data_IF_522623692553
#
_entry.id   IF_522623692553
#
_cell.length_a   1.000
_cell.length_b   1.000
_cell.length_c   1.000
_cell.angle_alpha   90.00
_cell.angle_beta   90.00
_cell.angle_gamma   90.00
#
_symmetry.space_group_name_H-M   'P 1'
#
loop_
_entity.id
_entity.type
_entity.pdbx_description
1 polymer ?
#
# COMPACT_ATOMS: atom_id res chain seq x y z
N UNK A 1 -29.64 72.75 14.78
CA UNK A 1 -30.66 72.27 14.95
C UNK A 1 -30.53 70.82 14.56
N UNK A 2 -30.45 69.78 16.09
CA UNK A 2 -31.10 69.56 16.74
C UNK A 2 -32.09 68.40 15.98
N UNK A 3 -32.17 67.09 16.01
CA UNK A 3 -32.08 66.02 17.48
C UNK A 3 -32.78 64.87 16.77
N UNK A 4 -32.24 63.37 16.78
CA UNK A 4 -32.31 62.80 17.88
C UNK A 4 -33.23 61.17 17.60
N UNK A 5 -32.72 60.22 17.73
CA UNK A 5 -33.25 58.96 18.22
C UNK A 5 -34.63 58.13 17.24
N UNK A 6 -34.23 56.86 16.97
CA UNK A 6 -34.83 55.89 17.71
C UNK A 6 -35.02 54.22 16.85
N UNK A 7 -33.75 53.72 17.02
CA UNK A 7 -33.84 52.08 17.59
C UNK A 7 -34.85 51.03 16.50
N UNK A 8 -34.26 50.13 16.61
CA UNK A 8 -34.85 49.02 16.34
C UNK A 8 -33.96 47.21 15.90
N UNK A 9 -34.18 46.51 16.52
CA UNK A 9 -33.31 45.87 16.92
C UNK A 9 -33.55 44.09 15.78
N UNK A 10 -33.02 43.37 15.79
CA UNK A 10 -33.12 41.61 15.12
C UNK A 10 -32.98 41.46 14.17
N UNK A 11 -32.22 40.03 13.92
CA UNK A 11 -31.73 38.74 14.77
C UNK A 11 -31.26 38.14 14.02
N UNK A 12 -30.20 37.65 14.26
CA UNK A 12 -29.17 36.13 14.17
C UNK A 12 -29.99 35.13 14.08
N UNK A 13 -30.11 34.89 12.18
CA UNK A 13 -31.19 33.60 11.69
C UNK A 13 -30.17 33.06 10.91
N UNK A 14 -29.04 32.32 10.79
CA UNK A 14 -28.09 32.31 9.93
C UNK A 14 -27.67 30.26 10.32
N UNK A 15 -27.32 30.06 11.71
CA UNK A 15 -26.78 28.58 11.58
C UNK A 15 -27.55 27.58 11.83
N UNK A 16 -28.97 27.73 11.88
CA UNK A 16 -29.97 26.05 12.02
C UNK A 16 -29.68 25.80 11.33
N UNK A 17 -29.83 25.98 9.62
CA UNK A 17 -30.07 25.45 8.43
C UNK A 17 -28.39 24.40 8.17
N UNK A 18 -27.32 25.08 8.57
CA UNK A 18 -26.52 24.36 8.30
C UNK A 18 -26.09 23.09 8.91
N UNK A 19 -26.48 23.29 10.21
CA UNK A 19 -26.51 22.03 11.30
C UNK A 19 -27.01 21.17 10.99
N UNK A 20 -28.53 20.84 10.10
CA UNK A 20 -29.67 19.65 9.93
C UNK A 20 -28.81 19.35 8.56
N UNK A 21 -28.44 20.15 7.40
CA UNK A 21 -27.70 19.61 6.39
C UNK A 21 -26.65 18.59 6.29
N UNK A 22 -25.51 19.41 7.47
CA UNK A 22 -24.50 18.20 7.66
C UNK A 22 -24.99 17.01 8.00
N UNK A 23 -25.83 16.96 9.29
CA UNK A 23 -26.39 15.34 9.96
C UNK A 23 -27.20 14.64 8.65
N UNK A 24 -27.71 15.56 8.17
CA UNK A 24 -28.43 14.25 6.95
C UNK A 24 -27.14 13.78 5.92
N UNK A 25 -26.48 14.69 5.75
CA UNK A 25 -25.13 14.42 5.13
C UNK A 25 -24.43 13.02 5.99
N UNK A 26 -23.89 13.47 7.16
CA UNK A 26 -23.29 12.50 7.92
C UNK A 26 -23.96 11.39 8.02
N UNK A 27 -25.35 11.35 8.08
CA UNK A 27 -26.02 9.77 7.94
C UNK A 27 -26.23 9.30 6.80
N UNK A 28 -26.02 9.70 5.41
CA UNK A 28 -26.42 9.26 4.00
C UNK A 28 -24.86 8.57 3.76
N UNK A 29 -23.77 8.79 4.66
CA UNK A 29 -22.32 8.56 4.79
C UNK A 29 -22.41 7.18 5.36
N UNK A 30 -23.16 7.31 6.79
CA UNK A 30 -22.86 6.31 7.98
C UNK A 30 -22.16 6.94 8.33
N UNK A 31 -21.36 7.52 9.08
CA UNK A 31 -20.44 8.05 9.63
C UNK A 31 -20.97 8.24 11.01
N UNK A 32 -21.07 8.24 12.39
CA UNK A 32 -21.11 8.45 13.76
C UNK A 32 -21.06 9.47 14.26
N UNK A 33 -21.81 10.36 13.85
CA UNK A 33 -21.69 12.19 14.74
C UNK A 33 -21.31 12.11 15.74
N UNK A 34 -20.53 13.01 16.09
CA UNK A 34 -19.70 12.98 17.39
C UNK A 34 -20.45 13.92 18.39
N UNK A 35 -21.77 13.77 18.62
CA UNK A 35 -22.20 14.69 20.02
C UNK A 35 -23.28 13.75 20.29
N UNK A 36 -23.07 13.29 21.43
CA UNK A 36 -23.56 12.84 22.33
C UNK A 36 -22.69 12.07 23.73
N UNK A 37 -23.11 13.28 24.57
CA UNK A 37 -22.38 13.01 25.62
C UNK A 37 -23.55 11.87 26.44
N UNK A 38 -22.82 10.64 27.02
CA UNK A 38 -23.82 9.73 27.83
C UNK A 38 -22.94 9.74 29.42
N UNK A 39 -23.72 10.18 30.17
CA UNK A 39 -23.08 10.66 31.59
C UNK A 39 -22.94 9.37 32.69
N UNK A 40 -21.88 9.71 33.42
CA UNK A 40 -21.25 8.55 34.11
C UNK A 40 -22.52 8.29 35.09
N UNK A 41 -22.69 6.85 35.83
CA UNK A 41 -22.13 7.10 37.05
C UNK A 41 -20.97 6.23 38.09
N UNK A 42 -20.37 6.52 38.68
CA UNK A 42 -19.55 6.01 40.16
C UNK A 42 -20.04 4.95 40.97
N UNK A 43 -19.29 3.90 40.85
CA UNK A 43 -19.39 3.34 42.34
C UNK A 43 -17.81 2.86 42.94
N UNK A 44 -17.86 2.76 43.83
CA UNK A 44 -16.46 2.62 44.41
C UNK A 44 -15.99 1.28 45.44
N UNK A 45 -14.57 1.12 45.48
CA UNK A 45 -14.56 -0.61 46.13
C UNK A 45 -13.06 -0.68 46.61
N UNK A 46 -12.65 -1.02 47.35
CA UNK A 46 -11.03 -0.83 48.15
C UNK A 46 -10.94 -2.43 47.95
N UNK A 47 -9.23 -2.31 47.81
CA UNK A 47 -8.10 -3.13 48.38
C UNK A 47 -7.78 -4.36 48.12
N UNK A 48 -6.82 -4.90 48.18
CA UNK A 48 -5.71 -5.79 47.79
C UNK A 48 -5.32 -7.06 48.61
N UNK A 49 -4.21 -7.81 48.63
CA UNK A 49 -3.75 -7.92 47.13
C UNK A 49 -3.11 -9.73 47.54
N UNK A 50 -2.38 -10.26 46.24
CA UNK A 50 -1.21 -11.67 46.58
C UNK A 50 -1.08 -11.88 44.88
N UNK A 51 0.47 -12.20 44.94
CA UNK A 51 0.96 -13.03 44.62
C UNK A 51 1.50 -13.41 42.91
N UNK A 52 3.06 -13.20 42.68
CA UNK A 52 3.59 -13.58 41.61
C UNK A 52 3.61 -15.32 41.34
N UNK A 53 3.74 -15.09 39.80
CA UNK A 53 4.26 -16.02 39.22
C UNK A 53 5.38 -15.83 37.91
N UNK A 54 6.32 -16.12 37.77
CA UNK A 54 6.93 -15.36 36.28
C UNK A 54 7.34 -17.05 35.75
N UNK A 55 6.61 -17.31 34.50
CA UNK A 55 7.02 -18.13 33.87
C UNK A 55 7.54 -17.84 31.93
N UNK A 56 8.30 -17.28 31.94
CA UNK A 56 9.39 -17.52 30.59
C UNK A 56 8.74 -18.29 29.54
N UNK A 57 8.54 -17.47 28.68
CA UNK A 57 8.61 -17.66 27.19
C UNK A 57 9.38 -16.34 26.37
N UNK A 58 10.61 -16.07 26.10
CA UNK A 58 10.46 -14.61 24.80
C UNK A 58 10.02 -14.66 23.44
N UNK A 59 8.93 -14.06 23.74
CA UNK A 59 8.45 -13.17 22.63
C UNK A 59 9.08 -11.77 22.89
N UNK A 60 9.25 -11.47 22.03
CA UNK A 60 9.87 -9.66 22.07
C UNK A 60 8.50 -9.07 21.63
N UNK A 61 7.24 -9.09 22.82
CA UNK A 61 6.44 -8.32 23.14
C UNK A 61 6.43 -6.35 23.02
N UNK A 62 6.07 -6.12 22.07
CA UNK A 62 6.30 -4.43 21.68
C UNK A 62 5.18 -3.79 22.48
N UNK A 63 4.84 -3.40 23.32
CA UNK A 63 4.03 -2.53 23.81
C UNK A 63 3.56 -1.35 22.96
N UNK A 64 2.80 -1.13 21.89
CA UNK A 64 1.93 -0.38 21.07
C UNK A 64 0.89 0.16 22.05
N UNK A 65 0.80 1.88 22.12
CA UNK A 65 -0.42 2.29 22.29
C UNK A 65 -1.67 2.56 21.60
N UNK A 66 -2.73 1.47 21.38
CA UNK A 66 -3.67 1.33 20.71
C UNK A 66 -4.88 2.29 21.56
N UNK A 67 -5.25 3.03 21.38
CA UNK A 67 -6.98 3.81 21.92
C UNK A 67 -6.48 4.06 23.60
N UNK A 68 -5.18 4.85 23.56
CA UNK A 68 -5.31 4.90 25.17
C UNK A 68 -5.00 3.80 25.79
N UNK A 69 -5.05 2.42 25.62
CA UNK A 69 -4.82 1.28 26.29
C UNK A 69 -3.42 0.50 26.12
N UNK A 70 -2.55 0.20 26.98
CA UNK A 70 -1.28 -0.02 26.04
C UNK A 70 -1.70 -2.00 26.17
N UNK A 71 -1.15 -1.93 24.86
CA UNK A 71 -1.82 -3.49 24.38
C UNK A 71 -0.03 -4.13 23.80
N UNK A 72 0.38 -5.42 24.81
CA UNK A 72 1.35 -6.07 23.91
C UNK A 72 1.10 -6.93 22.73
N UNK A 73 1.99 -6.56 21.68
CA UNK A 73 1.17 -7.31 20.25
C UNK A 73 2.55 -8.24 20.72
N UNK A 74 2.71 -9.23 19.69
CA UNK A 74 3.78 -10.57 19.65
C UNK A 74 4.36 -9.62 18.08
N UNK A 75 5.73 -9.62 18.14
CA UNK A 75 6.74 -8.71 17.53
C UNK A 75 6.21 -9.62 15.38
N UNK A 76 5.45 -10.87 15.67
CA UNK A 76 5.03 -11.48 14.74
C UNK A 76 3.97 -11.01 13.70
N UNK A 77 3.28 -10.15 14.61
CA UNK A 77 1.75 -9.56 14.19
C UNK A 77 1.70 -7.90 13.54
N UNK A 78 2.59 -7.55 14.60
CA UNK A 78 2.90 -6.06 14.10
C UNK A 78 3.03 -5.56 12.74
N UNK A 79 4.23 -6.62 11.61
CA UNK A 79 3.21 -6.13 10.13
C UNK A 79 1.82 -6.23 9.36
N UNK A 80 0.93 -7.17 10.22
CA UNK A 80 -0.17 -7.21 9.78
C UNK A 80 -1.22 -6.19 10.51
N UNK A 81 -0.97 -5.94 11.67
CA UNK A 81 -1.40 -4.75 12.27
C UNK A 81 -1.50 -3.59 11.75
N UNK A 82 0.08 -3.31 11.28
CA UNK A 82 0.44 -2.23 10.67
C UNK A 82 0.19 -2.07 9.28
N UNK A 83 -0.22 -3.02 8.52
CA UNK A 83 -1.03 -3.29 7.12
C UNK A 83 -2.35 -2.89 7.43
N UNK A 84 -3.30 -3.16 8.81
CA UNK A 84 -4.77 -2.91 8.98
C UNK A 84 -5.06 -1.61 9.35
N UNK A 85 -3.63 -0.81 9.88
CA UNK A 85 -3.64 0.42 10.67
C UNK A 85 -3.55 1.46 9.31
N UNK A 86 -1.88 1.06 8.03
CA UNK A 86 -2.46 2.10 7.13
C UNK A 86 -3.44 1.55 6.08
N UNK A 87 -4.56 0.95 6.31
CA UNK A 87 -5.61 0.82 5.49
C UNK A 87 -5.07 0.32 3.86
N UNK A 88 -4.04 -0.83 3.86
CA UNK A 88 -4.03 -1.42 2.56
C UNK A 88 -4.75 -2.03 2.37
N UNK A 89 -4.96 -3.04 3.00
CA UNK A 89 -6.17 -4.44 2.67
C UNK A 89 -7.51 -3.56 1.90
N UNK A 90 -8.45 -2.49 2.53
CA UNK A 90 -9.31 -1.85 1.89
C UNK A 90 -8.59 -0.83 0.72
N UNK A 91 -7.43 -1.08 0.23
CA UNK A 91 -7.33 -0.34 -0.95
C UNK A 91 -7.21 -0.96 -2.09
N UNK A 92 -6.45 -2.28 -1.55
CA UNK A 92 -6.14 -3.80 -2.32
C UNK A 92 -7.14 -4.23 -3.10
N UNK A 93 -8.38 -4.46 -2.50
CA UNK A 93 -9.92 -4.52 -2.14
C UNK A 93 -10.43 -3.67 -3.48
N UNK A 94 -10.12 -2.94 -3.00
CA UNK A 94 -11.13 -1.79 -4.23
C UNK A 94 -10.64 -1.54 -5.36
N UNK A 95 -8.94 -1.52 -5.70
CA UNK A 95 -8.47 -1.96 -6.34
C UNK A 95 -8.60 -3.07 -7.62
N UNK A 96 -8.83 -4.58 -6.94
CA UNK A 96 -9.14 -5.35 -7.47
C UNK A 96 -10.67 -5.15 -8.08
N UNK A 97 -11.15 -4.49 -7.34
CA UNK A 97 -13.05 -3.87 -7.66
C UNK A 97 -13.21 -3.46 -9.10
N UNK A 98 -12.16 -2.43 -8.99
CA UNK A 98 -11.78 -1.55 -10.11
C UNK A 98 -11.57 -2.46 -11.22
N UNK A 99 -10.06 -3.06 -11.25
CA UNK A 99 -9.93 -3.84 -11.76
C UNK A 99 -10.86 -4.60 -12.82
N UNK A 100 -11.57 -5.71 -11.97
CA UNK A 100 -13.07 -6.28 -11.96
C UNK A 100 -14.09 -5.55 -13.11
N UNK A 101 -14.25 -4.49 -12.61
CA UNK A 101 -14.93 -3.13 -13.50
C UNK A 101 -14.79 -3.16 -14.80
N UNK A 102 -13.15 -2.55 -14.75
CA UNK A 102 -13.14 -2.22 -15.79
C UNK A 102 -12.94 -3.66 -17.20
N UNK A 103 -12.51 -4.73 -16.48
CA UNK A 103 -12.51 -6.16 -17.26
C UNK A 103 -13.56 -6.14 -18.02
N UNK A 104 -15.00 -5.84 -16.94
CA UNK A 104 -16.60 -6.44 -17.35
C UNK A 104 -16.77 -5.08 -18.45
N UNK A 105 -16.38 -3.79 -18.23
CA UNK A 105 -16.57 -2.96 -19.67
C UNK A 105 -15.81 -3.51 -20.44
N UNK A 106 -14.53 -3.71 -20.58
CA UNK A 106 -13.89 -4.06 -21.76
C UNK A 106 -14.27 -5.50 -22.40
N UNK A 107 -14.79 -6.07 -22.06
CA UNK A 107 -15.77 -7.49 -22.24
C UNK A 107 -16.86 -7.14 -23.23
N UNK A 108 -17.45 -6.23 -22.52
CA UNK A 108 -18.69 -5.57 -23.01
C UNK A 108 -18.57 -4.44 -24.40
N UNK A 109 -17.63 -3.94 -24.31
CA UNK A 109 -17.46 -3.38 -25.44
C UNK A 109 -16.03 -4.74 -26.57
N UNK A 110 -16.54 -5.97 -26.54
CA UNK A 110 -15.94 -7.21 -27.14
C UNK A 110 -14.03 -7.34 -27.23
N UNK A 111 -13.60 -6.40 -26.08
CA UNK A 111 -12.11 -6.75 -25.72
C UNK A 111 -12.30 -7.56 -24.85
N UNK A 112 -10.48 -8.37 -24.81
CA UNK A 112 -10.28 -9.31 -24.13
C UNK A 112 -9.92 -8.99 -22.72
N UNK A 113 -8.83 -7.78 -22.56
CA UNK A 113 -8.71 -7.42 -21.52
C UNK A 113 -8.72 -5.76 -21.33
N UNK A 114 -8.94 -5.20 -20.00
CA UNK A 114 -9.06 -4.05 -20.30
C UNK A 114 -7.86 -3.30 -20.62
N UNK A 115 -6.88 -3.60 -20.48
CA UNK A 115 -5.56 -2.98 -21.50
C UNK A 115 -5.63 -2.77 -22.75
N UNK A 116 -6.14 -3.78 -23.61
CA UNK A 116 -6.54 -3.75 -24.92
C UNK A 116 -7.34 -2.42 -24.89
N UNK A 117 -8.82 -2.77 -24.39
CA UNK A 117 -9.90 -1.41 -24.23
C UNK A 117 -8.62 0.17 -24.29
N UNK A 118 -8.20 0.03 -22.95
CA UNK A 118 -7.23 1.42 -22.83
C UNK A 118 -6.68 1.33 -24.28
N UNK A 119 -5.54 0.86 -24.59
CA UNK A 119 -4.72 1.44 -25.53
C UNK A 119 -5.67 1.11 -27.15
N UNK A 120 -6.43 0.78 -27.10
CA UNK A 120 -7.82 1.23 -28.03
C UNK A 120 -8.71 2.62 -27.88
N UNK A 121 -8.63 3.14 -26.80
CA UNK A 121 -8.87 3.90 -26.81
C UNK A 121 -8.40 5.40 -26.99
N UNK A 122 -7.23 5.18 -26.32
CA UNK A 122 -5.69 5.86 -27.03
C UNK A 122 -5.57 6.13 -28.29
N UNK A 123 -5.59 5.22 -29.17
CA UNK A 123 -5.37 5.23 -30.36
C UNK A 123 -7.12 5.95 -31.28
N UNK A 124 -8.44 5.99 -30.62
CA UNK A 124 -9.42 6.70 -30.95
C UNK A 124 -9.02 8.07 -30.52
N UNK A 125 -8.28 8.50 -29.51
CA UNK A 125 -8.28 9.38 -29.13
C UNK A 125 -7.38 10.64 -30.13
N UNK A 126 -6.04 10.02 -30.63
CA UNK A 126 -5.12 10.59 -31.46
C UNK A 126 -5.45 10.31 -32.47
N UNK A 127 -6.54 9.78 -33.37
CA UNK A 127 -6.98 9.48 -34.55
C UNK A 127 -8.24 11.11 -34.59
N UNK A 128 -8.76 11.05 -33.29
CA UNK A 128 -9.73 12.08 -32.81
C UNK A 128 -8.60 13.61 -33.15
N UNK A 129 -8.03 13.31 -32.16
CA UNK A 129 -7.23 14.53 -32.23
C UNK A 129 -6.51 14.83 -33.79
N UNK A 130 -5.97 14.07 -34.76
CA UNK A 130 -5.23 14.14 -36.03
C UNK A 130 -6.96 14.41 -36.53
N UNK A 131 -7.96 14.17 -36.65
CA UNK A 131 -8.28 14.62 -37.46
C UNK A 131 -9.68 15.99 -37.45
N UNK A 132 -9.10 16.32 -36.10
CA UNK A 132 -9.42 17.81 -35.69
C UNK A 132 -8.73 18.80 -35.92
N UNK A 133 -6.98 18.58 -36.16
CA UNK A 133 -6.41 19.29 -36.85
C UNK A 133 -6.30 19.04 -38.10
N UNK A 134 -6.66 17.92 -38.95
CA UNK A 134 -6.54 18.00 -40.35
C UNK A 134 -8.37 18.71 -40.80
N UNK A 135 -9.47 18.97 -40.03
CA UNK A 135 -10.50 19.34 -40.23
C UNK A 135 -10.15 21.40 -40.51
N UNK A 136 -9.29 21.56 -39.18
CA UNK A 136 -9.14 22.84 -38.63
C UNK A 136 -8.36 23.46 -40.03
N UNK A 137 -7.24 22.80 -40.88
CA UNK A 137 -6.49 23.08 -41.69
C UNK A 137 -7.31 22.87 -42.45
N UNK A 138 -8.25 21.73 -43.07
CA UNK A 138 -9.15 22.26 -44.28
C UNK A 138 -9.74 23.59 -44.44
N UNK A 139 -10.80 24.06 -43.08
CA UNK A 139 -11.14 25.27 -42.80
C UNK A 139 -10.82 26.55 -43.55
N UNK A 140 -9.43 26.26 -42.81
CA UNK A 140 -8.59 27.33 -42.89
C UNK A 140 -7.97 27.95 -44.24
N UNK A 141 -7.29 26.35 -44.89
CA UNK A 141 -7.32 26.73 -46.49
C UNK A 141 -8.33 27.15 -47.52
N UNK A 142 -9.63 26.41 -47.04
CA UNK A 142 -10.95 27.04 -48.00
C UNK A 142 -11.24 28.45 -47.81
N UNK A 143 -10.71 29.53 -46.28
CA UNK A 143 -11.25 30.76 -46.29
C UNK A 143 -9.63 31.21 -46.83
N UNK A 144 -8.78 30.65 -47.03
CA UNK A 144 -7.76 31.72 -47.61
C UNK A 144 -8.16 31.16 -49.30
N UNK A 145 -8.59 30.81 -50.00
CA UNK A 145 -9.10 30.21 -50.94
C UNK A 145 -10.55 31.19 -51.74
N UNK A 146 -11.15 31.60 -50.39
CA UNK A 146 -11.99 32.39 -50.71
C UNK A 146 -11.32 33.75 -50.83
N UNK A 147 -11.07 33.93 -50.03
CA UNK A 147 -10.18 35.53 -50.08
C UNK A 147 -9.25 35.95 -50.87
N UNK A 148 -8.41 34.52 -51.34
CA UNK A 148 -7.71 34.88 -52.57
C UNK A 148 -8.51 35.65 -53.39
N UNK A 149 -9.66 34.26 -54.00
CA UNK A 149 -10.98 34.96 -54.82
C UNK A 149 -11.05 36.34 -55.14
N UNK A 150 -11.36 36.72 -53.44
CA UNK A 150 -12.02 37.74 -53.47
C UNK A 150 -10.94 39.09 -53.52
N UNK A 151 -9.91 38.64 -53.97
CA UNK A 151 -8.83 39.28 -54.61
C UNK A 151 -8.09 39.91 -53.52
N UNK A 152 -7.48 39.25 -52.14
CA UNK A 152 -7.01 39.42 -51.22
C UNK A 152 -5.76 38.51 -51.43
N UNK A 153 -4.31 39.25 -51.39
CA UNK A 153 -3.41 38.87 -51.09
C UNK A 153 -3.22 37.80 -50.16
N UNK A 154 -2.72 36.11 -50.49
CA UNK A 154 -2.49 35.09 -49.83
C UNK A 154 -1.97 35.30 -48.73
N UNK A 155 -1.06 36.17 -49.01
CA UNK A 155 -0.26 36.12 -47.54
C UNK A 155 -0.65 37.61 -46.71
N UNK A 156 -1.35 38.38 -47.09
CA UNK A 156 -2.32 39.15 -46.23
C UNK A 156 -3.29 38.60 -45.48
N UNK A 157 -3.93 37.56 -45.84
CA UNK A 157 -5.51 37.04 -45.72
C UNK A 157 -4.69 36.00 -44.14
N UNK A 158 -3.63 34.79 -44.41
CA UNK A 158 -2.89 34.44 -43.28
C UNK A 158 -2.66 35.05 -42.26
N UNK A 159 -1.93 36.55 -42.72
CA UNK A 159 -1.67 37.22 -41.62
C UNK A 159 -2.34 37.97 -40.66
N UNK A 160 -4.00 37.89 -41.20
CA UNK A 160 -5.03 38.54 -40.74
C UNK A 160 -5.96 37.17 -40.05
N UNK A 161 -5.69 35.61 -40.58
CA UNK A 161 -6.32 34.72 -40.03
C UNK A 161 -5.49 34.69 -38.66
N UNK A 162 -4.29 34.47 -38.38
CA UNK A 162 -3.02 34.40 -37.56
C UNK A 162 -3.50 35.45 -36.07
N UNK A 163 -3.73 36.52 -36.87
CA UNK A 163 -3.86 37.65 -35.82
C UNK A 163 -4.83 38.04 -35.17
N UNK A 164 -6.48 37.21 -35.77
CA UNK A 164 -7.60 37.49 -35.68
C UNK A 164 -7.98 37.07 -33.96
N UNK A 165 -8.60 37.63 -32.95
CA UNK A 165 -8.47 38.04 -31.93
C UNK A 165 -9.21 36.48 -31.40
N UNK A 166 -10.15 36.31 -31.99
CA UNK A 166 -10.84 34.97 -31.76
C UNK A 166 -9.83 33.48 -31.79
N UNK A 167 -9.13 33.66 -33.01
CA UNK A 167 -7.86 32.22 -33.38
C UNK A 167 -6.62 32.59 -32.20
N UNK A 168 -6.38 34.03 -31.85
CA UNK A 168 -5.15 33.72 -31.26
C UNK A 168 -6.07 32.92 -29.41
N UNK A 169 -7.30 33.79 -29.13
CA UNK A 169 -7.97 33.06 -27.85
C UNK A 169 -8.14 31.25 -28.28
N UNK A 170 -8.18 30.96 -29.00
CA UNK A 170 -8.01 29.36 -29.53
C UNK A 170 -7.22 28.77 -29.63
N UNK A 171 -5.74 29.29 -30.13
CA UNK A 171 -4.41 29.06 -30.04
C UNK A 171 -4.42 29.05 -28.53
N UNK A 172 -4.41 29.64 -27.52
CA UNK A 172 -4.27 29.64 -25.85
C UNK A 172 -4.56 28.81 -25.30
N UNK A 173 -6.08 28.64 -25.73
CA UNK A 173 -6.67 27.42 -24.84
C UNK A 173 -6.12 25.93 -25.18
N UNK A 174 -5.50 25.82 -26.70
CA UNK A 174 -5.09 24.87 -26.99
C UNK A 174 -3.83 24.61 -26.58
N UNK A 175 -2.89 25.33 -26.50
CA UNK A 175 -1.55 25.53 -26.01
C UNK A 175 -1.25 25.17 -24.46
N UNK A 176 -2.53 25.74 -23.45
CA UNK A 176 -2.79 25.87 -22.33
C UNK A 176 -3.05 24.08 -21.98
N UNK A 177 -3.72 24.00 -22.62
CA UNK A 177 -4.29 22.14 -22.28
C UNK A 177 -2.98 21.46 -22.64
N UNK A 178 -2.42 21.59 -24.08
CA UNK A 178 -0.88 21.09 -24.16
C UNK A 178 0.13 20.58 -22.92
N UNK A 179 0.16 21.75 -22.69
CA UNK A 179 0.85 22.07 -21.07
C UNK A 179 0.81 21.47 -20.10
N UNK A 180 -0.44 21.45 -20.10
CA UNK A 180 -0.97 21.01 -18.74
C UNK A 180 -1.27 19.08 -19.08
N UNK A 181 -1.63 18.69 -19.98
CA UNK A 181 -1.38 17.60 -20.72
C UNK A 181 0.22 17.01 -20.90
N UNK A 182 1.12 17.65 -21.12
CA UNK A 182 2.68 17.73 -21.13
C UNK A 182 2.71 17.68 -19.41
N UNK A 183 2.71 18.35 -18.49
CA UNK A 183 2.45 18.25 -17.14
C UNK A 183 2.25 16.83 -16.82
N UNK A 184 1.31 16.97 -16.98
CA UNK A 184 0.90 15.68 -16.11
C UNK A 184 1.54 14.48 -16.29
N UNK A 185 1.69 14.20 -18.31
CA UNK A 185 2.40 13.55 -18.52
C UNK A 185 3.91 13.14 -17.63
N UNK A 186 4.32 14.05 -17.67
CA UNK A 186 5.89 14.09 -16.68
C UNK A 186 5.83 13.57 -15.26
N UNK A 187 4.31 14.15 -14.60
CA UNK A 187 4.40 14.17 -13.22
C UNK A 187 4.08 12.24 -13.38
N UNK A 188 3.17 11.75 -14.10
CA UNK A 188 3.00 10.34 -14.28
C UNK A 188 4.33 9.76 -14.36
N UNK A 189 5.41 9.71 -15.09
CA UNK A 189 6.79 9.14 -15.13
C UNK A 189 7.31 9.28 -14.12
N UNK A 190 7.60 10.72 -13.52
CA UNK A 190 8.31 11.01 -12.71
C UNK A 190 7.68 10.39 -11.24
N UNK A 191 6.39 9.86 -11.16
CA UNK A 191 5.97 9.06 -9.85
C UNK A 191 6.01 7.03 -10.84
N UNK A 192 6.02 7.38 -11.49
CA UNK A 192 6.37 6.33 -12.08
C UNK A 192 8.05 5.76 -11.79
N UNK A 193 9.01 6.31 -12.25
CA UNK A 193 10.17 6.29 -11.93
C UNK A 193 10.57 6.32 -9.96
N UNK A 194 9.53 7.27 -9.32
CA UNK A 194 9.73 7.10 -7.88
C UNK A 194 9.70 5.33 -7.06
N UNK A 195 8.21 4.77 -7.95
CA UNK A 195 7.59 3.87 -7.62
C UNK A 195 8.18 2.57 -7.83
N UNK A 196 8.95 2.60 -9.21
CA UNK A 196 10.37 1.83 -9.55
C UNK A 196 11.35 1.62 -8.62
N UNK A 197 11.78 2.75 -8.00
CA UNK A 197 13.07 2.95 -6.70
C UNK A 197 12.32 2.51 -5.51
N UNK A 198 11.27 3.11 -5.05
CA UNK A 198 10.86 2.02 -3.84
C UNK A 198 10.45 1.08 -3.84
N UNK A 199 10.50 0.28 -4.99
CA UNK A 199 10.27 -0.87 -5.09
C UNK A 199 11.45 -1.63 -5.17
N UNK A 200 12.35 -1.08 -5.66
CA UNK A 200 13.63 -1.75 -5.33
C UNK A 200 14.09 -2.15 -3.46
N UNK A 201 13.65 -0.69 -2.77
CA UNK A 201 13.77 -0.51 -1.84
C UNK A 201 13.16 -1.28 -0.83
N UNK A 202 12.27 -1.42 -1.16
CA UNK A 202 10.93 -2.68 -0.12
C UNK A 202 11.57 -3.93 -0.60
N UNK A 203 12.27 -3.99 -1.85
CA UNK A 203 12.52 -5.80 -1.90
C UNK A 203 13.83 -6.15 -1.57
N UNK A 204 14.57 -4.87 -1.37
CA UNK A 204 16.11 -4.73 -0.60
C UNK A 204 16.56 -3.82 0.18
N UNK A 205 16.10 -4.02 1.40
CA UNK A 205 16.41 -2.59 2.83
C UNK A 205 17.49 -2.18 2.84
N UNK A 206 18.49 -3.45 2.44
CA UNK A 206 20.03 -2.39 2.86
C UNK A 206 20.12 -2.06 1.71
N UNK A 207 19.59 -1.66 0.77
CA UNK A 207 19.69 -0.40 -0.33
C UNK A 207 19.65 0.65 -0.11
N UNK A 208 18.44 0.57 0.75
CA UNK A 208 17.79 2.14 1.08
C UNK A 208 18.90 3.11 1.81
N UNK A 209 19.91 2.35 3.18
CA UNK A 209 20.70 2.80 3.73
C UNK A 209 21.72 3.36 3.11
N UNK A 210 22.15 2.53 2.34
CA UNK A 210 23.72 2.86 1.26
C UNK A 210 22.84 3.88 0.18
N UNK A 211 22.07 4.13 -0.52
CA UNK A 211 21.25 5.10 -1.58
C UNK A 211 21.29 6.47 -0.61
N UNK A 212 21.58 6.93 0.60
CA UNK A 212 22.13 8.35 0.75
C UNK A 212 23.32 8.78 0.82
N UNK A 213 24.13 7.04 -0.28
CA UNK A 213 25.16 7.69 -0.88
C UNK A 213 25.37 8.76 -2.02
N UNK A 214 24.43 8.56 -2.63
CA UNK A 214 23.60 9.02 -3.69
C UNK A 214 23.77 10.70 -3.93
N UNK A 215 23.20 11.64 -2.36
CA UNK A 215 23.13 13.07 -1.83
C UNK A 215 24.86 13.37 -1.62
N UNK A 216 25.92 12.90 -1.43
CA UNK A 216 27.29 12.80 -1.16
C UNK A 216 27.81 12.79 -3.06
N UNK A 217 27.01 12.46 -3.86
CA UNK A 217 27.51 12.70 -5.47
C UNK A 217 28.53 11.39 -5.39
N UNK A 218 28.31 10.07 -4.67
CA UNK A 218 28.97 8.74 -4.51
C UNK A 218 27.92 8.24 -5.01
N UNK A 219 28.28 6.88 -5.99
CA UNK A 219 27.58 5.79 -6.13
C UNK A 219 27.50 4.82 -5.28
N UNK A 220 26.16 4.28 -4.79
CA UNK A 220 26.44 3.09 -3.66
C UNK A 220 27.36 1.64 -4.96
N UNK A 221 27.60 0.57 -3.49
CA UNK A 221 28.80 -0.44 -4.00
C UNK A 221 27.34 -1.22 -4.84
N UNK A 222 26.67 -0.88 -5.02
CA UNK A 222 25.39 -2.27 -5.15
C UNK A 222 24.94 -1.36 -6.68
N UNK A 223 25.44 0.20 -6.86
CA UNK A 223 24.68 0.69 -8.13
C UNK A 223 25.87 0.27 -9.19
N UNK A 224 26.09 -0.94 -9.89
CA UNK A 224 26.92 -1.15 -10.21
C UNK A 224 26.67 -0.30 -12.24
N UNK A 225 27.85 -0.31 -13.31
CA UNK A 225 27.96 0.23 -14.35
C UNK A 225 26.53 -0.33 -14.81
N UNK A 226 26.96 -2.21 -14.84
CA UNK A 226 25.72 -2.73 -15.53
C UNK A 226 24.33 -2.32 -15.18
N UNK A 227 24.25 -2.34 -14.29
CA UNK A 227 22.75 -1.53 -13.61
C UNK A 227 22.61 -0.54 -14.19
N UNK A 228 23.21 0.41 -13.85
CA UNK A 228 23.61 1.72 -14.47
C UNK A 228 22.46 1.71 -16.20
N UNK A 229 23.85 0.73 -17.16
CA UNK A 229 23.47 0.44 -18.55
C UNK A 229 21.87 0.35 -19.04
N UNK A 230 21.97 -0.92 -17.66
CA UNK A 230 19.93 -1.23 -17.66
C UNK A 230 19.40 -0.54 -17.21
N UNK A 231 19.20 0.28 -16.43
CA UNK A 231 18.59 1.15 -16.68
C UNK A 231 17.87 2.53 -17.59
N UNK A 232 19.29 2.39 -18.48
CA UNK A 232 19.28 3.26 -19.29
C UNK A 232 18.52 2.55 -20.83
N UNK A 233 18.73 1.43 -20.75
CA UNK A 233 18.03 0.60 -21.46
C UNK A 233 16.93 0.22 -21.45
N UNK A 234 15.94 0.91 -20.57
CA UNK A 234 14.59 0.83 -20.31
C UNK A 234 14.07 -0.47 -18.80
N UNK A 235 15.16 -0.79 -18.55
CA UNK A 235 14.78 -1.41 -17.30
C UNK A 235 14.65 -0.93 -15.88
N UNK A 236 13.20 -1.80 -15.71
CA UNK A 236 12.86 -1.38 -14.48
C UNK A 236 14.15 -1.36 -13.05
N UNK A 237 15.02 -0.42 -12.19
CA UNK A 237 16.06 -0.29 -11.07
C UNK A 237 15.79 -1.98 -10.69
N UNK A 238 14.69 -2.32 -9.76
CA UNK A 238 14.24 -3.67 -9.54
C UNK A 238 14.65 -4.99 -10.55
N UNK A 239 14.79 -4.49 -11.59
CA UNK A 239 15.35 -5.79 -12.06
C UNK A 239 15.94 -5.92 -12.49
N UNK A 240 16.87 -4.75 -12.85
CA UNK A 240 18.03 -4.27 -13.06
C UNK A 240 19.16 -4.48 -12.39
N UNK A 241 18.83 -4.58 -10.81
CA UNK A 241 19.59 -4.64 -9.72
C UNK A 241 19.84 -6.57 -9.31
N UNK A 242 18.15 -6.89 -9.77
CA UNK A 242 18.71 -8.53 -9.48
C UNK A 242 19.27 -9.19 -10.62
N UNK A 243 19.33 -8.56 -12.04
CA UNK A 243 20.23 -9.10 -12.69
C UNK A 243 21.40 -9.38 -12.73
N UNK A 244 21.81 -7.92 -12.41
CA UNK A 244 23.10 -7.69 -12.12
C UNK A 244 24.09 -8.12 -10.61
N UNK A 245 22.97 -8.56 -9.92
CA UNK A 245 23.36 -9.18 -8.42
C UNK A 245 23.01 -11.09 -8.08
N UNK A 246 22.59 -11.45 -9.37
CA UNK A 246 22.24 -12.46 -9.72
C UNK A 246 22.89 -13.43 -9.14
N UNK A 247 24.20 -13.66 -8.72
CA UNK A 247 25.46 -14.70 -7.94
C UNK A 247 25.17 -14.13 -6.89
N UNK A 248 25.17 -13.09 -6.35
CA UNK A 248 25.26 -12.88 -4.87
C UNK A 248 24.22 -12.87 -3.90
N UNK A 249 22.94 -12.70 -4.87
CA UNK A 249 21.70 -13.32 -4.74
C UNK A 249 21.77 -14.85 -4.51
N UNK A 250 22.07 -15.81 -5.36
CA UNK A 250 22.30 -17.02 -5.12
C UNK A 250 22.61 -17.34 -4.57
N UNK A 251 24.26 -17.07 -4.33
CA UNK A 251 25.22 -17.42 -3.15
C UNK A 251 24.16 -17.90 -1.45
N UNK A 252 23.72 -16.34 -1.53
CA UNK A 252 23.26 -15.93 -0.54
C UNK A 252 21.34 -17.11 -0.09
N UNK A 253 21.36 -17.09 -0.88
CA UNK A 253 19.90 -18.30 -0.85
C UNK A 253 20.12 -19.67 -0.54
N UNK A 254 21.28 -19.56 -1.13
CA UNK A 254 22.11 -21.32 -1.21
C UNK A 254 22.28 -21.29 0.40
N UNK A 255 23.10 -19.97 0.82
CA UNK A 255 23.29 -20.17 2.38
C UNK A 255 22.11 -20.36 3.60
N UNK A 256 21.24 -19.39 3.29
CA UNK A 256 19.94 -19.34 4.14
C UNK A 256 19.19 -20.92 4.21
N UNK A 257 19.66 -21.50 2.95
CA UNK A 257 18.77 -22.87 2.83
C UNK A 257 19.66 -23.74 3.56
N UNK A 258 20.64 -24.13 3.14
CA UNK A 258 21.89 -24.62 4.36
C UNK A 258 21.83 -24.63 5.87
N UNK A 259 21.72 -23.02 5.82
CA UNK A 259 21.52 -23.02 7.46
C UNK A 259 20.43 -23.24 8.05
N UNK A 260 19.10 -23.11 7.09
CA UNK A 260 17.58 -23.52 7.41
C UNK A 260 17.56 -25.58 7.75
N UNK A 261 18.58 -26.14 6.86
CA UNK A 261 18.62 -27.15 6.59
C UNK A 261 19.43 -27.68 7.39
N UNK A 262 20.41 -27.19 7.90
CA UNK A 262 21.22 -27.59 9.42
C UNK A 262 20.43 -27.03 10.70
N UNK A 263 19.35 -25.88 10.87
CA UNK A 263 18.64 -25.84 11.69
C UNK A 263 17.82 -27.34 12.12
N UNK A 264 17.15 -27.96 11.17
CA UNK A 264 16.04 -28.56 11.05
C UNK A 264 16.73 -29.87 11.51
N UNK A 265 17.96 -30.64 10.76
CA UNK A 265 18.60 -31.64 10.96
C UNK A 265 19.18 -31.39 12.97
N UNK A 266 19.30 -30.28 13.30
CA UNK A 266 19.39 -29.93 14.49
C UNK A 266 18.29 -30.62 15.48
N UNK A 267 17.15 -29.96 15.24
CA UNK A 267 15.99 -29.90 15.65
C UNK A 267 15.54 -31.42 15.53
N UNK A 268 15.74 -32.26 14.36
CA UNK A 268 15.28 -33.68 14.27
C UNK A 268 16.47 -34.38 15.12
N UNK A 269 17.43 -34.08 15.38
CA UNK A 269 18.28 -34.71 16.06
C UNK A 269 17.91 -35.07 17.44
N UNK A 270 17.77 -33.36 18.37
CA UNK A 270 17.40 -32.97 19.39
C UNK A 270 15.50 -33.64 19.58
N UNK A 271 14.71 -34.10 18.75
CA UNK A 271 14.09 -34.94 18.81
C UNK A 271 14.03 -36.09 18.90
N UNK A 272 14.97 -36.55 18.18
CA UNK A 272 15.44 -38.38 18.41
C UNK A 272 15.86 -38.47 19.59
N UNK A 273 16.99 -37.67 19.91
CA UNK A 273 17.06 -37.48 21.11
C UNK A 273 16.75 -37.56 22.95
N UNK A 274 15.28 -36.64 22.34
CA UNK A 274 14.35 -36.94 23.51
C UNK A 274 14.06 -37.75 24.24
N UNK A 275 13.37 -38.69 22.57
CA UNK A 275 12.36 -39.53 22.61
C UNK A 275 13.22 -40.90 22.88
N UNK A 276 14.71 -40.84 22.31
CA UNK A 276 15.71 -41.61 23.43
C UNK A 276 16.04 -42.40 24.16
N UNK A 277 16.00 -40.73 24.87
CA UNK A 277 16.04 -40.51 26.09
C UNK A 277 14.81 -41.37 27.24
N UNK A 278 13.65 -41.01 26.55
CA UNK A 278 12.18 -41.24 27.21
C UNK A 278 12.37 -43.07 27.09
N UNK A 279 13.14 -43.57 26.11
CA UNK A 279 13.42 -45.08 26.28
C UNK A 279 14.87 -45.91 26.79
N UNK A 280 14.99 -44.79 27.66
CA UNK A 280 15.87 -45.80 28.32
C UNK A 280 15.26 -46.85 29.61
N UNK A 281 15.02 -48.02 29.30
CA UNK A 281 14.57 -48.81 30.17
C UNK A 281 13.41 -48.66 31.43
N UNK A 282 12.49 -48.69 31.09
CA UNK A 282 11.46 -49.06 31.84
C UNK A 282 11.53 -50.26 32.08
N UNK A 283 12.24 -51.15 33.42
CA UNK A 283 11.80 -52.52 33.61
C UNK A 283 10.78 -52.44 34.17
N UNK A 284 10.00 -53.44 33.16
CA UNK A 284 8.56 -53.67 33.67
C UNK A 284 8.34 -54.45 35.19
N UNK A 285 7.54 -53.65 35.65
CA UNK A 285 7.53 -54.07 37.40
C UNK A 285 6.31 -55.47 37.13
N UNK A 286 6.73 -56.70 37.58
CA UNK A 286 6.19 -58.07 37.28
C UNK A 286 4.72 -57.48 38.06
N UNK A 287 3.62 -57.91 36.82
CA UNK A 287 1.81 -57.85 37.80
C UNK A 287 1.73 -58.25 38.89
N UNK A 288 2.25 -59.18 39.10
CA UNK A 288 2.12 -59.18 40.73
C UNK A 288 2.42 -58.64 41.92
N UNK A 289 3.89 -58.20 41.70
CA UNK A 289 4.19 -56.74 42.62
C UNK A 289 3.47 -55.18 42.46
N UNK A 290 2.81 -55.20 40.94
CA UNK A 290 1.77 -54.41 40.63
C UNK A 290 0.76 -54.39 41.72
N UNK A 291 0.23 -55.56 41.10
CA UNK A 291 -1.66 -55.78 42.05
C UNK A 291 -1.28 -56.21 43.38
N UNK A 292 0.06 -56.75 43.74
CA UNK A 292 0.18 -56.55 45.52
C UNK A 292 0.26 -55.09 46.39
N UNK A 293 0.70 -53.84 45.56
CA UNK A 293 0.88 -52.80 46.18
C UNK A 293 -0.34 -52.35 45.80
N UNK A 294 -1.02 -52.25 44.81
CA UNK A 294 -2.73 -51.75 44.66
C UNK A 294 -3.92 -52.41 45.41
N UNK A 295 -3.24 -53.80 46.24
CA UNK A 295 -4.03 -54.33 47.14
C UNK A 295 -3.89 -53.74 48.52
N UNK A 296 -2.88 -53.27 48.75
CA UNK A 296 -2.36 -52.47 49.91
C UNK A 296 -2.29 -50.82 49.88
N UNK A 297 -2.84 -50.60 48.92
CA UNK A 297 -3.58 -49.00 48.87
C UNK A 297 -1.60 -48.20 48.29
N UNK A 298 -0.74 -48.58 47.89
CA UNK A 298 0.56 -48.36 48.00
C UNK A 298 0.55 -48.15 46.36
N UNK A 299 1.53 -47.21 45.62
CA UNK A 299 1.59 -46.58 44.20
C UNK A 299 2.39 -47.90 43.84
N UNK A 300 1.54 -48.46 43.14
CA UNK A 300 1.98 -49.58 42.12
C UNK A 300 3.86 -49.30 41.20
N UNK A 301 3.71 -48.21 40.98
CA UNK A 301 5.16 -47.77 40.54
C UNK A 301 6.51 -47.36 41.52
N UNK A 302 6.03 -47.52 42.70
CA UNK A 302 6.96 -47.56 44.07
C UNK A 302 7.53 -49.53 44.30
N UNK A 303 6.99 -50.03 43.88
CA UNK A 303 6.95 -51.57 43.31
C UNK A 303 8.40 -51.80 42.26
N UNK A 304 8.47 -51.28 41.62
CA UNK A 304 10.28 -50.82 40.86
C UNK A 304 11.38 -50.92 42.02
N UNK A 305 11.70 -50.37 43.09
CA UNK A 305 12.78 -50.48 43.81
C UNK A 305 12.57 -51.94 44.37
N UNK A 306 11.63 -52.78 44.91
CA UNK A 306 11.95 -54.36 45.07
C UNK A 306 12.20 -55.23 43.84
N UNK A 307 11.93 -54.68 42.63
CA UNK A 307 12.57 -55.97 41.55
C UNK A 307 13.86 -56.27 41.68
N UNK A 308 13.89 -57.19 42.00
CA UNK A 308 16.02 -57.34 42.09
C UNK A 308 16.33 -57.44 40.42
N UNK A 309 17.26 -56.95 40.42
CA UNK A 309 18.64 -57.01 38.79
C UNK A 309 18.43 -58.22 38.77
#
# INVERSE_FOLDING_TARGET
MEETTQSGSQTVESHQTQDNALQDAFEAFGIPTPNKQEENPTEQGDNPPAIEEETSSETKKISVKFNKEDVEIDEAQVPELLQKGLALEKVRERNSEYQRALDRAAKLQGFDSHEDFIANLDKIEAQQKKAREDEYEAQRNDLLNELEIAGIDRTRAEKFIDNHPLMQQARRAIEEKQQIEQVRQQETVQQQAMNDWAQLYDAFPETRETSQLFTEGKNPDWYTEEMQAMIQMGYKPLHAFKLSHMDKLNSQTRKQVEQKLIKEQRLGSRAQVVTDASGATEEDVPVELATAFSLFGLNPNSAKKYVKK
#
